data_IF_346975295260
#
_entry.id   IF_346975295260
#
_cell.length_a   1.000
_cell.length_b   1.000
_cell.length_c   1.000
_cell.angle_alpha   90.00
_cell.angle_beta   90.00
_cell.angle_gamma   90.00
#
_symmetry.space_group_name_H-M   'P 1'
#
loop_
_entity.id
_entity.type
_entity.pdbx_description
1 polymer ?
#
# COMPACT_ATOMS: atom_id res chain seq x y z
N UNK A 1 -10.53 16.70 5.50
CA UNK A 1 -9.34 16.80 6.45
C UNK A 1 -7.95 16.62 5.20
N UNK A 2 -7.18 17.81 4.43
CA UNK A 2 -5.75 17.07 3.99
C UNK A 2 -5.02 18.12 4.75
N UNK A 3 -4.15 17.35 5.13
CA UNK A 3 -2.83 17.26 6.21
C UNK A 3 -1.95 16.35 7.17
N UNK A 4 -0.79 16.25 6.33
CA UNK A 4 0.08 15.36 7.24
C UNK A 4 -0.09 14.99 8.88
N UNK A 5 -0.44 13.90 9.32
CA UNK A 5 -0.66 13.97 11.01
C UNK A 5 0.59 12.74 10.78
N UNK A 6 1.48 13.38 11.72
CA UNK A 6 2.46 12.83 12.38
C UNK A 6 2.15 12.01 13.68
N UNK A 7 1.85 10.88 14.09
CA UNK A 7 1.08 9.88 15.08
C UNK A 7 2.59 8.75 15.56
N UNK A 8 3.12 9.19 16.30
CA UNK A 8 4.02 8.44 17.45
C UNK A 8 3.21 7.01 17.47
N UNK A 9 3.20 6.04 17.30
CA UNK A 9 3.22 4.55 17.63
C UNK A 9 3.79 5.02 19.22
N UNK A 10 2.67 4.32 19.91
CA UNK A 10 2.68 3.66 21.36
C UNK A 10 3.37 2.91 21.23
N UNK A 11 4.78 2.25 22.15
CA UNK A 11 4.97 1.36 22.57
C UNK A 11 5.23 0.49 23.81
N UNK A 12 4.42 -0.77 24.02
CA UNK A 12 4.96 -1.18 25.33
C UNK A 12 5.65 -2.69 25.70
N UNK A 13 6.09 -2.86 26.42
CA UNK A 13 6.26 -4.32 26.97
C UNK A 13 5.78 -5.27 27.39
N UNK A 14 5.63 -6.58 26.12
CA UNK A 14 5.05 -7.45 26.70
C UNK A 14 5.85 -8.78 26.43
N UNK A 15 5.55 -9.90 27.71
CA UNK A 15 6.83 -11.00 27.69
C UNK A 15 8.46 -10.60 27.49
N UNK A 16 8.83 -9.40 27.69
CA UNK A 16 9.95 -8.76 27.66
C UNK A 16 10.40 -8.11 26.49
N UNK A 17 9.41 -8.33 25.52
CA UNK A 17 9.60 -7.95 24.12
C UNK A 17 8.72 -6.13 24.01
N UNK A 18 9.38 -5.30 23.28
CA UNK A 18 8.56 -4.52 22.96
C UNK A 18 7.91 -4.44 21.81
N UNK A 19 6.51 -3.89 21.89
CA UNK A 19 5.36 -4.12 20.76
C UNK A 19 4.29 -2.99 21.01
N UNK A 20 3.71 -3.28 19.63
CA UNK A 20 3.26 -2.05 19.66
C UNK A 20 1.69 -2.71 19.71
N UNK A 21 0.30 -1.76 19.67
CA UNK A 21 -1.13 -2.60 19.96
C UNK A 21 -1.27 -2.84 18.21
N UNK A 22 -0.51 -2.80 16.99
CA UNK A 22 -0.47 -2.95 15.53
C UNK A 22 -0.08 -4.28 15.82
N UNK A 23 1.39 -4.82 15.91
CA UNK A 23 1.83 -5.82 16.43
C UNK A 23 1.11 -7.32 16.54
N UNK A 24 0.29 -6.58 17.92
CA UNK A 24 -0.72 -7.82 18.47
C UNK A 24 -2.00 -7.74 17.77
N UNK A 25 -2.18 -7.19 17.36
CA UNK A 25 -3.33 -6.97 16.63
C UNK A 25 -3.86 -7.41 14.76
N UNK A 26 -2.19 -7.50 14.35
CA UNK A 26 -1.76 -7.53 13.16
C UNK A 26 -2.27 -6.83 12.03
N UNK A 27 -3.61 -5.31 12.74
CA UNK A 27 -4.29 -4.49 11.89
C UNK A 27 -3.09 -3.89 10.85
N UNK A 28 -1.92 -4.10 10.84
CA UNK A 28 -0.74 -3.44 9.77
C UNK A 28 -0.05 -4.37 9.22
N UNK A 29 -0.31 -5.41 8.93
CA UNK A 29 0.22 -6.71 7.69
C UNK A 29 0.75 -5.40 6.68
N UNK A 30 2.02 -5.85 6.35
CA UNK A 30 2.85 -5.81 5.06
C UNK A 30 3.09 -4.44 4.23
N UNK A 31 3.11 -3.21 4.69
CA UNK A 31 3.03 -2.18 3.90
C UNK A 31 1.65 -1.03 4.84
N UNK A 32 1.42 -0.13 4.68
CA UNK A 32 0.90 1.28 5.13
C UNK A 32 0.41 1.51 3.84
N UNK A 33 0.59 0.93 2.69
CA UNK A 33 -0.06 1.30 1.64
C UNK A 33 -2.05 1.32 1.18
N UNK A 34 -2.56 2.25 1.12
CA UNK A 34 -4.12 2.27 1.78
C UNK A 34 -4.25 1.67 0.52
N UNK A 35 -5.89 0.72 0.22
CA UNK A 35 -6.03 0.19 -0.94
C UNK A 35 -6.67 1.08 -2.30
N UNK A 36 -6.95 2.13 -1.52
CA UNK A 36 -7.44 2.98 -2.26
C UNK A 36 -5.82 3.50 -3.75
N UNK A 37 -5.39 3.26 -2.53
CA UNK A 37 -3.25 3.88 -3.27
C UNK A 37 -3.21 2.75 -4.22
N UNK A 38 -3.58 1.67 -3.99
CA UNK A 38 -3.34 0.11 -4.77
C UNK A 38 -4.18 0.22 -6.14
N UNK A 39 -5.20 0.65 -5.86
CA UNK A 39 -6.43 0.60 -6.95
C UNK A 39 -5.73 1.11 -7.77
N UNK A 40 -5.43 2.36 -7.48
CA UNK A 40 -5.43 3.78 -8.30
C UNK A 40 -3.78 3.48 -9.08
N UNK A 41 -2.96 3.00 -8.25
CA UNK A 41 -1.94 2.01 -9.17
C UNK A 41 -2.21 1.48 -9.79
N UNK A 42 -2.99 0.14 -9.97
CA UNK A 42 -3.11 -0.75 -10.90
C UNK A 42 -4.21 -0.03 -12.28
N UNK A 43 -4.84 0.92 -11.73
CA UNK A 43 -5.59 1.16 -12.92
C UNK A 43 -4.84 1.82 -13.69
N UNK A 44 -4.43 3.27 -13.33
CA UNK A 44 -3.01 3.87 -14.27
C UNK A 44 -2.16 3.43 -14.68
N UNK A 45 -1.84 2.18 -14.40
CA UNK A 45 -0.55 1.47 -14.83
C UNK A 45 -0.96 0.92 -16.27
N UNK A 46 -2.30 0.50 -16.29
CA UNK A 46 -2.64 0.11 -17.51
C UNK A 46 -2.82 1.05 -18.80
N UNK A 47 -2.00 2.43 -18.38
CA UNK A 47 -2.26 3.46 -19.46
C UNK A 47 -1.24 3.99 -19.75
N UNK A 48 -0.47 4.33 -18.86
CA UNK A 48 0.68 5.11 -18.42
C UNK A 48 1.90 4.26 -17.16
N UNK A 49 3.16 4.42 -17.81
CA UNK A 49 4.71 3.91 -17.06
C UNK A 49 4.48 3.85 -15.34
N UNK A 50 4.55 2.93 -15.12
CA UNK A 50 4.95 3.01 -13.43
C UNK A 50 5.78 4.19 -12.81
N UNK A 51 6.50 4.73 -14.06
CA UNK A 51 7.02 6.27 -13.09
C UNK A 51 6.63 7.09 -13.32
N UNK A 52 5.43 7.52 -14.32
CA UNK A 52 4.29 8.57 -14.25
C UNK A 52 3.17 8.28 -13.83
N UNK A 53 3.17 7.38 -12.84
CA UNK A 53 1.80 6.97 -11.70
C UNK A 53 2.51 7.39 -10.20
N UNK A 54 3.98 6.66 -10.29
CA UNK A 54 4.53 7.43 -9.06
C UNK A 54 4.42 8.82 -9.12
N UNK A 55 4.74 9.67 -10.35
CA UNK A 55 4.85 10.95 -10.32
C UNK A 55 3.41 11.62 -9.95
N UNK A 56 2.53 11.13 -10.70
CA UNK A 56 0.51 11.75 -11.05
C UNK A 56 0.43 11.33 -8.78
N UNK A 57 0.85 9.85 -8.28
CA UNK A 57 0.66 10.14 -7.14
C UNK A 57 1.06 11.15 -6.02
N UNK A 58 2.75 11.40 -6.39
CA UNK A 58 3.40 12.39 -5.53
C UNK A 58 2.59 13.98 -5.62
N UNK A 59 2.18 14.07 -7.27
CA UNK A 59 1.23 15.65 -7.73
C UNK A 59 0.17 15.49 -6.71
N UNK A 60 -0.71 14.30 -6.19
CA UNK A 60 -2.27 14.32 -6.00
C UNK A 60 -2.07 14.04 -4.60
N UNK A 61 -1.53 13.78 -3.67
CA UNK A 61 -0.89 13.55 -1.95
C UNK A 61 0.06 14.91 -1.70
N UNK A 62 1.04 15.12 -2.50
CA UNK A 62 1.93 16.27 -2.18
C UNK A 62 3.03 15.31 -1.44
N UNK A 63 3.07 13.82 -1.74
CA UNK A 63 4.20 13.45 -0.69
C UNK A 63 4.79 11.97 -1.75
N UNK A 64 6.22 11.79 -2.02
CA UNK A 64 6.36 10.03 -2.23
C UNK A 64 5.94 9.08 -1.49
N UNK A 65 4.85 8.55 -1.76
CA UNK A 65 3.99 7.51 -1.14
C UNK A 65 4.25 5.94 -1.64
N UNK A 66 4.26 6.16 -2.82
CA UNK A 66 5.23 4.80 -3.85
C UNK A 66 6.21 5.32 -4.06
N UNK A 67 7.08 4.65 -4.60
CA UNK A 67 8.35 4.31 -6.00
C UNK A 67 7.60 3.54 -7.36
N UNK A 68 7.88 3.50 -8.26
CA UNK A 68 8.16 2.95 -9.07
C UNK A 68 7.81 1.11 -9.57
N UNK A 69 8.79 1.14 -8.37
CA UNK A 69 8.95 -0.59 -8.41
C UNK A 69 8.23 -1.05 -7.23
N UNK A 70 7.06 -0.38 -6.22
CA UNK A 70 6.79 -0.62 -5.37
C UNK A 70 5.23 -0.67 -6.20
N UNK A 71 4.95 0.39 -7.47
CA UNK A 71 3.97 0.41 -8.16
C UNK A 71 4.07 -0.98 -8.53
N UNK A 72 5.17 -1.16 -9.57
CA UNK A 72 5.16 -2.81 -9.90
C UNK A 72 4.55 -3.89 -9.48
N UNK A 73 4.88 -3.81 -8.48
CA UNK A 73 5.27 -5.05 -7.46
C UNK A 73 3.35 -5.16 -7.16
N UNK A 74 2.50 -3.76 -6.74
CA UNK A 74 0.87 -4.13 -6.43
C UNK A 74 0.07 -4.49 -7.64
N UNK A 75 0.63 -3.85 -8.88
CA UNK A 75 -0.47 -4.34 -9.99
C UNK A 75 -0.41 -6.21 -10.60
N UNK A 76 1.44 -6.34 -10.38
CA UNK A 76 1.77 -7.99 -10.39
C UNK A 76 0.71 -8.53 -9.65
N UNK A 77 1.09 -8.36 -8.43
CA UNK A 77 -0.05 -8.94 -6.90
C UNK A 77 -1.51 -9.10 -7.24
N UNK A 78 -1.76 -7.69 -7.68
CA UNK A 78 -3.39 -7.60 -7.89
C UNK A 78 -3.85 -8.50 -9.44
N UNK A 79 -3.07 -8.94 -10.37
CA UNK A 79 -2.63 -9.62 -11.83
C UNK A 79 -3.28 -10.96 -11.17
N UNK A 80 -2.29 -11.52 -10.47
CA UNK A 80 -2.43 -12.84 -9.41
C UNK A 80 -3.76 -12.83 -9.17
N UNK A 81 -3.46 -12.36 -8.20
CA UNK A 81 -5.40 -12.08 -7.49
C UNK A 81 -6.36 -12.63 -8.23
N UNK A 82 -6.28 -11.64 -9.35
CA UNK A 82 -7.33 -11.38 -10.36
C UNK A 82 -7.82 -12.67 -10.67
N UNK A 83 -5.99 -13.46 -11.37
CA UNK A 83 -6.23 -14.30 -12.28
C UNK A 83 -6.81 -15.72 -11.71
N UNK A 84 -6.02 -16.05 -9.86
CA UNK A 84 -6.59 -17.17 -9.29
C UNK A 84 -8.08 -16.98 -8.57
N UNK A 85 -9.03 -15.69 -8.89
CA UNK A 85 -10.39 -15.93 -8.70
C UNK A 85 -11.15 -15.99 -9.93
N UNK A 86 -10.47 -15.76 -11.54
CA UNK A 86 -11.25 -16.47 -12.64
C UNK A 86 -11.05 -17.56 -12.52
N UNK A 87 -9.87 -18.20 -11.82
CA UNK A 87 -9.64 -19.34 -12.41
C UNK A 87 -10.95 -20.66 -11.17
N UNK A 88 -11.07 -19.92 -10.23
CA UNK A 88 -11.57 -20.68 -9.58
C UNK A 88 -13.20 -20.26 -10.08
N UNK A 89 -14.14 -19.27 -10.88
CA UNK A 89 -14.70 -19.33 -11.27
C UNK A 89 -15.33 -20.38 -12.83
N UNK A 90 -14.55 -20.82 -13.07
CA UNK A 90 -14.34 -22.01 -14.39
C UNK A 90 -14.57 -23.47 -14.02
#
# INVERSE_FOLDING_TARGET
MHGKLTIRVQRFIEEGKEVSYFDLTQEFQDGYVSERVKEFSAYYSNRISYQEVEGLIEKLTGEKLLSDQKIREIVVNKAVEVSKEIREQL
#
